data_IF_557605129890
#
_entry.id   IF_557605129890
#
_cell.length_a   1.000
_cell.length_b   1.000
_cell.length_c   1.000
_cell.angle_alpha   90.00
_cell.angle_beta   90.00
_cell.angle_gamma   90.00
#
_symmetry.space_group_name_H-M   'P 1'
#
loop_
_entity.id
_entity.type
_entity.pdbx_description
1 polymer ?
#
# COMPACT_ATOMS: atom_id res chain seq x y z
N UNK A 1 16.69 4.48 -11.38
CA UNK A 1 15.51 5.12 -11.94
C UNK A 1 14.60 3.50 -11.46
N UNK A 2 13.81 3.34 -10.61
CA UNK A 2 13.89 2.04 -10.95
C UNK A 2 12.58 1.67 -12.12
N UNK A 3 11.79 -0.13 -11.90
CA UNK A 3 11.01 -0.39 -13.01
C UNK A 3 9.76 0.27 -13.14
N UNK A 4 8.91 0.02 -14.02
CA UNK A 4 7.55 0.35 -14.18
C UNK A 4 6.61 -0.45 -13.28
N UNK A 5 5.44 -0.10 -12.78
CA UNK A 5 4.99 -1.45 -12.86
C UNK A 5 4.53 -2.69 -13.35
N UNK A 6 3.99 -3.50 -13.26
CA UNK A 6 3.98 -5.00 -14.22
C UNK A 6 2.82 -4.89 -14.62
N UNK A 7 2.77 -4.93 -16.14
CA UNK A 7 2.43 -4.44 -17.73
C UNK A 7 1.24 -5.32 -17.15
N UNK A 8 0.90 -6.16 -16.59
CA UNK A 8 -0.24 -6.87 -15.92
C UNK A 8 -1.09 -6.40 -15.03
N UNK A 9 -0.66 -5.42 -14.07
CA UNK A 9 -1.27 -4.65 -12.91
C UNK A 9 -1.20 -3.84 -13.56
N UNK A 10 -0.56 -2.58 -14.38
CA UNK A 10 -1.10 -1.91 -15.38
C UNK A 10 -2.17 -1.92 -16.11
N UNK A 11 -2.30 -2.83 -16.51
CA UNK A 11 -3.55 -3.21 -17.74
C UNK A 11 -4.69 -3.84 -17.02
N UNK A 12 -5.10 -3.94 -15.47
CA UNK A 12 -6.26 -4.53 -14.78
C UNK A 12 -6.73 -2.81 -14.01
N UNK A 13 -5.04 -1.83 -13.70
CA UNK A 13 -5.56 -0.76 -13.60
C UNK A 13 -6.19 0.24 -14.43
N UNK A 14 -5.44 0.34 -15.67
CA UNK A 14 -5.98 1.05 -16.53
C UNK A 14 -7.42 0.29 -17.39
N UNK A 15 -7.97 -0.74 -17.68
CA UNK A 15 -9.19 -1.09 -17.10
C UNK A 15 -10.15 -0.60 -16.61
N UNK A 16 -10.01 -0.06 -15.17
CA UNK A 16 -10.95 0.78 -14.26
C UNK A 16 -10.26 2.34 -14.47
N UNK A 17 -9.96 2.59 -15.63
CA UNK A 17 -9.94 3.91 -15.32
C UNK A 17 -8.50 4.80 -14.32
N UNK A 18 -7.82 3.45 -13.97
CA UNK A 18 -6.55 3.89 -12.86
C UNK A 18 -5.69 4.00 -13.63
N UNK A 19 -4.89 5.62 -13.88
CA UNK A 19 -2.92 5.09 -14.46
C UNK A 19 -2.32 4.78 -13.40
N UNK A 20 -1.37 4.21 -13.50
CA UNK A 20 0.01 3.45 -12.47
C UNK A 20 1.23 4.48 -13.06
N UNK A 21 1.46 5.74 -12.55
CA UNK A 21 2.89 6.38 -13.44
C UNK A 21 4.05 5.98 -12.63
N UNK A 22 3.57 4.98 -11.21
CA UNK A 22 4.76 5.17 -10.35
C UNK A 22 5.86 4.05 -10.86
N UNK A 23 7.31 4.34 -10.22
CA UNK A 23 8.49 3.92 -10.76
C UNK A 23 8.73 2.79 -8.94
N UNK A 24 9.25 2.10 -9.39
CA UNK A 24 9.83 1.13 -7.89
C UNK A 24 11.23 2.03 -7.53
N UNK A 25 10.98 2.18 -6.32
CA UNK A 25 12.25 2.92 -5.59
C UNK A 25 12.07 1.89 -3.90
N UNK A 26 13.17 2.16 -3.35
CA UNK A 26 13.53 1.18 -1.98
C UNK A 26 13.29 2.81 -1.07
N UNK A 27 12.58 1.82 0.05
CA UNK A 27 12.14 3.03 1.47
C UNK A 27 13.24 3.14 1.70
N UNK A 28 13.58 4.51 2.12
CA UNK A 28 14.82 5.30 2.79
C UNK A 28 14.77 5.74 4.40
N UNK A 29 15.32 6.00 5.03
CA UNK A 29 15.10 6.27 6.64
C UNK A 29 14.27 7.37 6.93
N UNK A 30 15.02 8.35 5.78
CA UNK A 30 13.81 9.73 5.71
C UNK A 30 12.72 9.38 5.41
N UNK A 31 12.33 8.25 5.04
CA UNK A 31 10.62 8.69 4.51
C UNK A 31 9.70 8.42 5.69
N UNK A 32 10.43 7.69 7.06
CA UNK A 32 9.72 7.85 7.92
C UNK A 32 9.14 9.08 8.85
N UNK A 33 10.39 10.14 8.37
CA UNK A 33 10.14 11.77 9.10
C UNK A 33 9.41 12.24 7.90
N UNK A 34 8.88 11.88 6.18
CA UNK A 34 8.33 12.94 5.51
C UNK A 34 7.13 12.54 5.58
N UNK A 35 6.79 11.26 5.66
CA UNK A 35 5.43 10.75 5.38
C UNK A 35 4.73 10.30 7.28
N UNK A 36 3.42 11.06 6.96
CA UNK A 36 2.73 10.48 8.11
C UNK A 36 2.20 9.40 8.60
N UNK A 37 1.81 8.54 7.42
CA UNK A 37 1.54 7.65 7.22
C UNK A 37 2.13 6.30 6.69
N UNK A 38 2.45 4.90 6.67
CA UNK A 38 3.47 3.74 5.66
C UNK A 38 1.99 2.94 6.28
N UNK A 39 1.78 2.74 4.41
CA UNK A 39 1.08 1.70 4.55
C UNK A 39 1.50 0.17 4.08
N UNK A 40 1.88 -1.08 4.17
CA UNK A 40 2.11 -2.28 3.86
C UNK A 40 1.21 -3.00 3.40
N UNK A 41 1.37 -4.23 2.45
CA UNK A 41 0.26 -4.59 1.60
C UNK A 41 0.66 -6.09 2.35
N UNK A 42 1.56 -6.44 2.79
CA UNK A 42 1.44 -7.69 3.54
C UNK A 42 2.70 -8.00 4.78
N UNK A 43 2.62 -8.90 5.77
CA UNK A 43 3.25 -8.93 6.89
C UNK A 43 4.85 -9.14 6.93
N UNK A 44 5.17 -9.18 5.61
CA UNK A 44 6.73 -9.28 5.42
C UNK A 44 7.03 -7.76 5.02
N UNK A 45 6.56 -7.14 4.99
CA UNK A 45 6.85 -5.63 4.33
C UNK A 45 6.66 -4.80 5.51
N UNK A 46 5.42 -5.65 6.63
CA UNK A 46 5.37 -4.63 7.83
C UNK A 46 6.34 -5.02 8.95
N UNK A 47 6.92 -6.74 8.75
CA UNK A 47 8.43 -6.73 9.39
C UNK A 47 9.29 -5.50 8.89
N UNK A 48 9.61 -5.72 7.86
CA UNK A 48 11.09 -4.78 7.18
C UNK A 48 10.71 -3.56 7.15
N UNK A 49 9.84 -2.77 7.31
CA UNK A 49 9.21 -1.28 7.04
C UNK A 49 9.34 -1.50 8.93
N UNK A 50 8.96 -2.15 9.93
CA UNK A 50 9.27 -1.68 10.83
C UNK A 50 10.61 -1.87 11.62
N UNK A 51 11.66 -2.53 11.19
CA UNK A 51 12.67 -2.51 11.33
C UNK A 51 13.79 -1.49 10.80
N UNK A 52 13.56 -1.42 9.71
CA UNK A 52 14.02 0.49 9.10
C UNK A 52 13.67 1.39 9.73
N UNK A 53 12.42 1.56 10.08
CA UNK A 53 11.92 2.47 11.11
C UNK A 53 12.71 2.72 12.39
N UNK A 54 13.17 1.31 12.75
CA UNK A 54 13.73 1.22 14.59
C UNK A 54 15.00 1.63 14.12
N UNK A 55 15.53 1.57 12.87
CA UNK A 55 17.09 2.12 11.94
C UNK A 55 17.08 3.62 12.23
N UNK A 56 15.97 4.07 12.05
CA UNK A 56 16.03 5.21 11.63
C UNK A 56 15.85 6.38 13.04
N UNK A 57 15.18 4.93 13.85
CA UNK A 57 15.28 6.32 15.69
C UNK A 57 14.42 7.14 15.31
N UNK A 58 14.54 7.71 17.06
CA UNK A 58 13.95 8.76 17.36
C UNK A 58 12.87 9.92 15.68
N UNK A 59 13.56 9.81 14.86
CA UNK A 59 12.93 10.50 13.91
C UNK A 59 12.15 10.06 12.99
N UNK A 60 11.70 8.75 13.36
CA UNK A 60 10.79 8.28 12.46
C UNK A 60 9.09 8.29 13.18
N UNK A 61 8.69 9.25 13.16
CA UNK A 61 7.06 9.82 13.28
C UNK A 61 5.93 8.95 12.36
N UNK A 62 6.35 8.16 11.36
CA UNK A 62 5.20 8.01 10.69
C UNK A 62 4.68 6.99 11.85
N UNK A 63 3.24 6.62 11.30
CA UNK A 63 2.26 5.79 11.65
C UNK A 63 2.47 4.24 10.62
N UNK A 64 2.91 3.31 11.47
CA UNK A 64 3.15 2.30 10.20
C UNK A 64 1.82 1.23 10.11
N UNK A 65 1.21 1.11 9.31
CA UNK A 65 0.27 -0.07 9.13
C UNK A 65 -0.24 -0.91 8.09
N UNK A 66 -0.72 -2.07 7.87
CA UNK A 66 -1.14 -2.84 7.08
C UNK A 66 -2.50 -2.20 6.11
N UNK A 67 -2.21 -2.50 5.01
CA UNK A 67 -3.15 -1.86 4.08
C UNK A 67 -4.52 -2.36 4.46
N UNK A 68 -4.16 -3.52 4.50
CA UNK A 68 -5.84 -4.13 4.66
C UNK A 68 -6.65 -4.14 6.20
N UNK A 69 -5.63 -3.47 7.03
CA UNK A 69 -6.28 -2.92 7.92
C UNK A 69 -7.56 -1.80 8.05
N UNK A 70 -7.68 -1.45 6.65
CA UNK A 70 -8.41 -0.06 6.40
C UNK A 70 -9.65 -0.94 5.63
N UNK A 71 -9.56 -2.42 5.21
CA UNK A 71 -10.52 -2.82 4.24
C UNK A 71 -12.12 -3.17 5.52
N UNK A 72 -12.76 -2.94 4.73
CA UNK A 72 -14.32 -3.47 5.67
C UNK A 72 -15.15 -4.62 4.96
N UNK A 73 -14.79 -4.71 3.88
CA UNK A 73 -15.79 -6.38 3.30
C UNK A 73 -14.85 -7.42 3.28
N UNK A 74 -13.97 -7.51 3.72
CA UNK A 74 -12.66 -8.71 3.60
C UNK A 74 -12.19 -8.67 5.02
N UNK A 75 -11.85 -10.56 4.91
CA UNK A 75 -10.97 -10.72 6.57
C UNK A 75 -9.96 -10.89 6.39
N UNK A 76 -9.64 -10.69 4.94
CA UNK A 76 -7.92 -11.00 4.27
C UNK A 76 -7.33 -9.90 5.22
N UNK A 77 -6.47 -10.01 5.86
CA UNK A 77 -4.93 -9.48 6.36
C UNK A 77 -3.90 -8.49 5.58
N UNK A 78 -3.82 -9.33 4.04
CA UNK A 78 -2.31 -9.39 3.42
C UNK A 78 -2.40 -9.58 2.26
N UNK A 79 -2.28 -8.07 1.66
CA UNK A 79 -2.91 -8.69 0.14
C UNK A 79 -1.92 -9.48 -0.87
N UNK A 80 -2.40 -9.92 -1.08
CA UNK A 80 -2.08 -11.57 -1.81
C UNK A 80 -0.94 -11.11 -3.30
N UNK A 81 0.33 -11.78 -3.46
CA UNK A 81 0.88 -11.70 -4.55
C UNK A 81 -0.06 -12.23 -5.85
N UNK A 82 0.05 -11.33 -6.96
CA UNK A 82 -1.46 -11.54 -8.02
C UNK A 82 -0.62 -12.68 -9.15
N UNK A 83 0.63 -12.72 -8.72
CA UNK A 83 1.20 -13.67 -9.96
C UNK A 83 0.51 -14.89 -9.53
N UNK A 84 0.21 -15.33 -8.55
CA UNK A 84 -0.37 -17.05 -8.57
C UNK A 84 -1.62 -16.93 -9.13
N UNK A 85 -2.65 -16.24 -9.41
CA UNK A 85 -3.76 -16.09 -9.52
C UNK A 85 -4.09 -16.07 -11.12
N UNK A 86 -3.14 -15.67 -12.24
CA UNK A 86 -3.35 -15.67 -13.50
C UNK A 86 -3.66 -14.01 -13.75
N UNK A 87 -4.87 -13.39 -14.48
CA UNK A 87 -4.82 -12.43 -15.00
C UNK A 87 -6.25 -12.29 -13.81
N UNK A 88 -6.80 -13.05 -12.93
CA UNK A 88 -7.85 -12.57 -12.39
C UNK A 88 -7.10 -12.26 -10.78
N UNK A 89 -5.39 -12.74 -10.66
CA UNK A 89 -4.78 -12.26 -9.03
C UNK A 89 -4.83 -10.96 -9.26
N UNK A 90 -4.46 -10.26 -10.33
CA UNK A 90 -4.55 -8.66 -10.30
C UNK A 90 -5.86 -7.82 -10.01
N UNK A 91 -6.93 -8.28 -10.92
CA UNK A 91 -8.37 -8.09 -10.23
C UNK A 91 -8.64 -7.91 -8.50
N UNK A 92 -8.48 -9.41 -8.63
CA UNK A 92 -8.43 -9.47 -6.95
C UNK A 92 -7.89 -8.04 -5.86
N UNK A 93 -6.52 -8.16 -6.37
CA UNK A 93 -5.86 -6.90 -5.55
C UNK A 93 -5.82 -5.56 -5.63
N UNK A 94 -6.79 -5.13 -6.72
CA UNK A 94 -7.60 -4.14 -7.02
C UNK A 94 -8.74 -3.75 -6.04
N UNK A 95 -9.34 -4.81 -5.87
CA UNK A 95 -10.46 -5.15 -5.29
C UNK A 95 -10.44 -4.75 -3.67
N UNK A 96 -9.39 -5.52 -3.65
CA UNK A 96 -9.38 -5.17 -2.06
C UNK A 96 -8.57 -4.19 -1.53
N UNK A 97 -7.90 -3.35 -2.78
CA UNK A 97 -7.62 -2.31 -2.62
C UNK A 97 -8.27 -0.71 -2.89
N UNK A 98 -8.87 -0.82 -3.21
CA UNK A 98 -10.69 0.02 -3.60
C UNK A 98 -11.16 -0.18 -2.15
N UNK A 99 -11.60 -1.13 -1.65
CA UNK A 99 -12.27 -0.92 -0.43
C UNK A 99 -11.85 -0.93 0.91
N UNK A 100 -10.29 -0.94 1.01
CA UNK A 100 -9.05 -0.42 1.64
C UNK A 100 -9.16 1.29 1.45
N UNK A 101 -8.75 1.14 0.20
CA UNK A 101 -9.07 3.23 0.02
C UNK A 101 -9.74 4.09 0.58
N UNK A 102 -11.19 3.52 0.21
CA UNK A 102 -12.21 3.90 0.86
C UNK A 102 -12.40 3.57 2.31
N UNK A 103 -12.09 2.48 3.01
CA UNK A 103 -12.13 2.86 4.52
C UNK A 103 -11.28 4.06 5.06
N UNK A 104 -9.82 3.92 4.16
CA UNK A 104 -8.82 4.88 4.89
C UNK A 104 -9.13 6.03 5.01
N UNK A 105 -9.44 6.75 3.48
CA UNK A 105 -10.46 7.92 3.17
C UNK A 105 -11.35 8.22 4.30
N UNK A 106 -12.38 7.71 4.96
CA UNK A 106 -13.50 7.42 5.99
C UNK A 106 -13.11 7.87 6.85
N UNK A 107 -11.60 7.12 7.42
CA UNK A 107 -10.61 7.38 8.84
C UNK A 107 -10.02 8.87 8.25
N UNK A 108 -9.93 9.62 7.77
CA UNK A 108 -8.82 10.66 7.18
C UNK A 108 -9.61 11.74 7.37
N UNK A 109 -10.64 11.43 6.17
CA UNK A 109 -11.74 12.96 6.09
C UNK A 109 -12.00 13.85 6.93
N UNK A 110 -11.83 13.38 8.81
CA UNK A 110 -12.09 14.19 9.75
C UNK A 110 -11.21 14.69 10.31
N UNK A 111 -10.19 14.17 9.89
CA UNK A 111 -9.08 14.96 10.26
C UNK A 111 -8.01 16.40 9.49
N UNK A 112 -8.73 15.89 8.27
CA UNK A 112 -8.42 16.98 7.15
C UNK A 112 -9.40 18.21 7.09
N UNK A 113 -10.58 18.56 7.41
CA UNK A 113 -10.99 19.30 8.08
C UNK A 113 -11.24 20.18 9.11
N UNK A 114 -10.02 20.36 9.60
CA UNK A 114 -9.67 20.98 10.85
C UNK A 114 -7.91 21.83 10.77
#
# INVERSE_FOLDING_TARGET
MGNKADPRMRAAAERRGIHLPSRARQIELDDFSRFDLVLTMDSDNLRNVRSLAKEAGNNATATIRPMLSYARSTEISDVPDPYYGGEQGFEQVLDLLEDACSGLIEEIKPQIRR
#
